data_IF_545488184086
#
_entry.id   IF_545488184086
#
_cell.length_a   1.000
_cell.length_b   1.000
_cell.length_c   1.000
_cell.angle_alpha   90.00
_cell.angle_beta   90.00
_cell.angle_gamma   90.00
#
_symmetry.space_group_name_H-M   'P 1'
#
loop_
_entity.id
_entity.type
_entity.pdbx_description
1 polymer ?
#
# COMPACT_ATOMS: atom_id res chain seq x y z
N UNK A 1 28.00 -8.96 11.10
CA UNK A 1 26.90 -9.26 11.93
C UNK A 1 25.91 -8.45 11.95
N UNK A 2 24.80 -9.18 11.17
CA UNK A 2 23.45 -8.49 11.08
C UNK A 2 22.67 -8.49 12.05
N UNK A 3 22.20 -7.14 12.99
CA UNK A 3 21.46 -7.49 14.12
C UNK A 3 19.84 -8.01 13.46
N UNK A 4 19.63 -8.72 14.08
CA UNK A 4 18.28 -9.50 14.79
C UNK A 4 17.51 -8.16 15.49
N UNK A 5 16.38 -7.74 14.37
CA UNK A 5 15.82 -6.74 15.11
C UNK A 5 14.31 -6.99 15.69
N UNK A 6 14.16 -6.79 16.86
CA UNK A 6 12.76 -7.14 17.25
C UNK A 6 11.68 -5.91 17.35
N UNK A 7 10.67 -6.01 16.73
CA UNK A 7 10.04 -4.18 16.37
C UNK A 7 9.55 -4.14 17.73
N UNK A 8 9.92 -3.06 18.32
CA UNK A 8 8.64 -2.47 19.45
C UNK A 8 8.10 -1.23 18.91
N UNK A 9 6.91 -1.06 19.01
CA UNK A 9 5.90 -0.11 19.30
C UNK A 9 5.60 1.40 18.80
N UNK A 10 7.18 1.65 19.62
CA UNK A 10 7.05 2.92 19.61
C UNK A 10 7.78 3.75 18.88
N UNK A 11 8.78 3.20 17.71
CA UNK A 11 9.55 4.00 17.08
C UNK A 11 9.23 4.67 15.90
N UNK A 12 7.99 4.10 15.44
CA UNK A 12 7.27 4.67 14.56
C UNK A 12 6.70 5.95 14.21
N UNK A 13 6.12 6.38 15.63
CA UNK A 13 4.81 7.97 15.67
C UNK A 13 6.37 8.59 16.04
N UNK A 14 7.44 8.62 15.96
CA UNK A 14 8.42 9.65 16.82
C UNK A 14 9.11 9.99 15.03
N UNK A 15 9.35 9.06 14.65
CA UNK A 15 9.42 9.57 12.71
C UNK A 15 8.35 10.00 12.35
N UNK A 16 7.30 10.05 12.12
CA UNK A 16 6.14 10.28 11.59
C UNK A 16 6.04 11.84 11.80
N UNK A 17 6.10 11.85 13.58
CA UNK A 17 6.46 13.76 13.65
C UNK A 17 7.24 14.43 12.86
N UNK A 18 8.57 14.06 13.12
CA UNK A 18 9.58 14.54 12.68
C UNK A 18 9.81 15.11 10.63
N UNK A 19 8.92 13.93 10.31
CA UNK A 19 8.99 14.25 8.91
C UNK A 19 7.66 15.10 8.66
N UNK A 20 6.90 15.39 9.51
CA UNK A 20 5.76 16.54 8.87
C UNK A 20 5.90 17.85 9.46
N UNK A 21 7.34 18.13 10.09
CA UNK A 21 7.41 19.21 10.47
C UNK A 21 8.65 19.84 9.25
N UNK A 22 8.78 18.58 8.16
CA UNK A 22 10.34 19.11 6.85
C UNK A 22 9.20 18.77 5.73
N UNK A 23 7.84 18.97 5.07
CA UNK A 23 7.05 19.03 4.48
C UNK A 23 7.15 20.40 3.32
N UNK A 24 8.04 19.92 2.93
CA UNK A 24 7.91 20.56 0.80
C UNK A 24 6.24 21.40 0.87
N UNK A 25 5.40 21.05 1.18
CA UNK A 25 4.11 21.23 0.58
C UNK A 25 3.67 22.42 1.76
N UNK A 26 3.94 22.62 2.96
CA UNK A 26 3.87 23.43 3.85
C UNK A 26 4.46 24.68 3.79
N UNK A 27 5.33 25.01 2.85
CA UNK A 27 5.99 26.48 2.34
C UNK A 27 5.81 26.54 0.78
N UNK A 28 4.97 25.13 -0.08
CA UNK A 28 4.41 25.51 -0.90
C UNK A 28 3.10 26.32 -1.17
N UNK A 29 1.99 25.59 0.00
CA UNK A 29 1.11 26.52 0.12
C UNK A 29 0.71 27.73 0.58
N UNK A 30 2.06 28.25 1.30
CA UNK A 30 2.25 29.13 1.75
C UNK A 30 2.65 30.41 0.49
N UNK A 31 3.41 30.02 -0.83
CA UNK A 31 3.83 30.09 -2.12
C UNK A 31 2.64 30.56 -2.60
N UNK A 32 1.92 29.92 -2.94
CA UNK A 32 0.14 30.10 -3.52
C UNK A 32 -0.98 30.99 -2.46
N UNK A 33 -0.70 31.21 -1.71
CA UNK A 33 -1.51 32.28 -0.53
C UNK A 33 -0.46 33.36 -1.01
N UNK A 34 0.36 33.80 -1.27
CA UNK A 34 1.60 34.76 -1.01
C UNK A 34 1.06 35.19 -3.15
N UNK A 35 1.06 34.37 -3.56
CA UNK A 35 0.66 35.26 -5.16
C UNK A 35 -1.08 35.49 -5.20
N UNK A 36 -1.26 34.94 -4.76
CA UNK A 36 -3.10 35.34 -4.73
C UNK A 36 -3.26 36.31 -4.24
N UNK A 37 -2.38 36.05 -2.71
CA UNK A 37 -2.80 37.42 -1.93
C UNK A 37 -2.24 38.80 -2.69
N UNK A 38 -1.25 38.56 -3.39
CA UNK A 38 -0.57 39.85 -4.28
C UNK A 38 -1.63 40.27 -4.86
N UNK A 39 -2.07 39.59 -6.22
CA UNK A 39 -3.49 39.67 -6.94
C UNK A 39 -4.11 40.57 -6.25
N UNK A 40 -5.17 39.97 -4.92
CA UNK A 40 -6.11 40.63 -4.10
C UNK A 40 -5.55 42.03 -3.46
N UNK A 41 -3.76 42.12 -3.24
CA UNK A 41 -3.47 43.32 -2.09
C UNK A 41 -3.74 44.84 -3.35
N UNK A 42 -3.23 44.13 -4.67
CA UNK A 42 -2.98 44.96 -5.42
C UNK A 42 -4.73 45.76 -5.97
N UNK A 43 -5.51 44.76 -6.23
CA UNK A 43 -6.99 45.47 -6.29
C UNK A 43 -7.58 46.18 -5.54
N UNK A 44 -6.83 46.33 -3.78
CA UNK A 44 -7.86 47.00 -2.93
C UNK A 44 -7.03 48.53 -3.10
N UNK A 45 -5.73 49.03 -3.82
CA UNK A 45 -5.47 50.05 -4.12
C UNK A 45 -6.08 51.13 -5.15
N UNK A 46 -7.12 52.02 -4.48
CA UNK A 46 -7.36 52.83 -5.69
C UNK A 46 -7.43 53.46 -5.85
N UNK A 47 -6.24 53.51 -6.24
CA UNK A 47 -5.49 54.54 -7.50
C UNK A 47 -4.81 54.21 -8.84
N UNK A 48 -4.51 52.69 -8.11
CA UNK A 48 -3.75 51.81 -9.33
C UNK A 48 -5.06 51.12 -10.01
N UNK A 49 -5.70 50.50 -9.46
CA UNK A 49 -6.62 49.88 -9.99
C UNK A 49 -7.98 50.28 -10.45
N UNK A 50 -7.88 50.24 -11.90
CA UNK A 50 -8.63 50.94 -13.49
C UNK A 50 -9.90 49.71 -13.30
N UNK A 51 -10.45 48.70 -12.60
CA UNK A 51 -11.56 48.24 -13.13
C UNK A 51 -12.18 47.75 -11.82
N UNK A 52 -13.71 47.88 -11.87
CA UNK A 52 -14.37 48.23 -10.56
C UNK A 52 -13.83 46.60 -9.40
N UNK A 53 -13.69 46.47 -8.52
CA UNK A 53 -13.05 45.49 -7.35
C UNK A 53 -13.96 44.31 -8.06
N UNK A 54 -15.46 44.52 -7.97
CA UNK A 54 -16.51 43.26 -8.06
C UNK A 54 -16.09 42.50 -9.03
N UNK A 55 -15.68 42.68 -10.69
CA UNK A 55 -15.35 42.32 -11.58
C UNK A 55 -13.97 41.86 -12.06
N UNK A 56 -13.06 41.57 -10.64
CA UNK A 56 -11.88 40.94 -10.58
C UNK A 56 -12.01 39.98 -9.49
N UNK A 57 -12.80 40.11 -8.33
CA UNK A 57 -13.33 39.52 -7.14
C UNK A 57 -13.97 38.22 -7.25
N UNK A 58 -14.93 38.73 -8.42
CA UNK A 58 -16.24 37.49 -8.15
C UNK A 58 -15.97 36.27 -9.03
N UNK A 59 -14.87 36.44 -10.48
CA UNK A 59 -14.29 35.47 -10.93
C UNK A 59 -13.58 34.28 -10.28
N UNK A 60 -12.41 34.92 -9.57
CA UNK A 60 -11.74 34.57 -8.55
C UNK A 60 -12.44 33.54 -7.68
N UNK A 61 -13.16 34.54 -6.84
CA UNK A 61 -14.81 33.66 -6.05
C UNK A 61 -15.02 32.56 -6.37
N UNK A 62 -15.37 32.98 -7.42
CA UNK A 62 -16.26 31.36 -8.79
C UNK A 62 -15.53 30.16 -8.77
N UNK A 63 -14.39 30.69 -9.08
CA UNK A 63 -13.02 29.44 -9.51
C UNK A 63 -12.84 29.02 -8.49
N UNK A 64 -12.12 29.17 -7.38
CA UNK A 64 -12.04 29.26 -6.05
C UNK A 64 -13.40 28.07 -4.67
N UNK A 65 -14.42 28.40 -5.82
CA UNK A 65 -15.38 27.89 -4.83
C UNK A 65 -15.70 26.59 -5.81
N UNK A 66 -15.69 26.20 -6.60
CA UNK A 66 -15.66 25.50 -7.49
C UNK A 66 -14.85 24.45 -7.69
N UNK A 67 -13.14 24.77 -7.45
CA UNK A 67 -12.24 24.34 -6.86
C UNK A 67 -12.30 23.35 -5.46
N UNK A 68 -12.73 24.17 -4.76
CA UNK A 68 -13.27 23.67 -3.26
C UNK A 68 -14.13 22.39 -3.21
N UNK A 69 -14.98 22.92 -3.97
CA UNK A 69 -16.23 22.01 -4.06
C UNK A 69 -15.91 20.43 -4.77
N UNK A 70 -15.27 20.96 -5.63
CA UNK A 70 -14.15 19.56 -6.58
C UNK A 70 -13.53 18.68 -5.97
N UNK A 71 -12.66 19.30 -5.02
CA UNK A 71 -11.61 18.94 -4.06
C UNK A 71 -12.09 18.01 -2.77
N UNK A 72 -13.49 18.75 -2.11
CA UNK A 72 -14.28 17.87 -0.95
C UNK A 72 -14.86 16.78 -1.47
N UNK A 73 -15.29 16.30 -3.25
CA UNK A 73 -15.71 15.53 -3.10
C UNK A 73 -14.57 14.50 -3.69
N UNK A 74 -13.39 14.58 -4.23
CA UNK A 74 -12.60 13.92 -4.45
C UNK A 74 -12.10 13.21 -3.20
N UNK A 75 -12.25 13.71 -2.13
CA UNK A 75 -11.56 13.52 -1.12
C UNK A 75 -12.64 12.71 -0.33
N UNK A 76 -13.92 13.01 -0.21
CA UNK A 76 -15.29 12.17 0.06
C UNK A 76 -15.03 10.92 -0.38
N UNK A 77 -14.71 10.89 -1.57
CA UNK A 77 -14.79 9.50 -2.91
C UNK A 77 -13.69 8.89 -1.96
N UNK A 78 -12.93 9.08 -2.32
CA UNK A 78 -11.39 8.85 -1.80
C UNK A 78 -11.68 8.28 -0.57
N UNK A 79 -12.18 9.01 0.43
CA UNK A 79 -12.31 8.36 2.28
C UNK A 79 -13.34 6.84 1.97
N UNK A 80 -14.10 7.16 1.32
CA UNK A 80 -14.92 6.01 0.78
C UNK A 80 -14.56 4.42 0.29
N UNK A 81 -13.60 5.07 -0.95
CA UNK A 81 -12.71 3.65 -1.28
C UNK A 81 -11.89 3.13 -0.47
N UNK A 82 -10.87 3.78 0.35
CA UNK A 82 -10.13 3.52 1.56
C UNK A 82 -10.92 2.90 2.23
N UNK A 83 -12.02 2.87 3.01
CA UNK A 83 -12.55 2.62 3.82
C UNK A 83 -13.51 1.37 3.55
N UNK A 84 -13.64 1.19 2.44
CA UNK A 84 -14.71 -0.16 1.21
C UNK A 84 -13.23 -1.16 1.83
N UNK A 85 -12.17 -0.93 0.93
CA UNK A 85 -10.89 -1.82 1.04
C UNK A 85 -10.26 -2.48 2.16
N UNK A 86 -10.35 -1.39 3.53
CA UNK A 86 -10.16 -1.74 4.61
C UNK A 86 -11.08 -2.66 5.49
N UNK A 87 -12.21 -2.68 4.93
CA UNK A 87 -13.16 -3.60 5.64
C UNK A 87 -13.84 -4.54 4.50
N UNK A 88 -12.72 -4.69 3.78
CA UNK A 88 -13.04 -6.34 2.91
C UNK A 88 -12.51 -7.33 3.89
N UNK A 89 -13.03 -8.39 3.93
CA UNK A 89 -12.54 -10.16 4.60
C UNK A 89 -11.53 -10.53 3.85
N UNK A 90 -11.31 -11.55 4.50
CA UNK A 90 -9.53 -12.40 4.46
C UNK A 90 -9.50 -13.28 5.51
N UNK A 91 -9.58 -14.87 4.85
CA UNK A 91 -9.45 -15.70 5.62
C UNK A 91 -7.73 -15.54 6.52
N UNK A 92 -8.11 -15.61 7.64
CA UNK A 92 -6.50 -15.55 8.59
C UNK A 92 -6.13 -17.12 9.16
N UNK A 93 -4.95 -17.76 9.20
CA UNK A 93 -4.62 -18.96 10.11
C UNK A 93 -4.46 -18.08 11.50
N UNK A 94 -5.34 -19.00 12.37
CA UNK A 94 -5.52 -18.31 13.76
C UNK A 94 -5.82 -19.71 15.01
N UNK A 95 -4.83 -20.29 15.29
CA UNK A 95 -4.21 -21.24 15.92
C UNK A 95 -4.46 -22.87 14.36
N UNK A 96 -5.30 -23.45 15.09
CA UNK A 96 -6.33 -24.83 13.70
C UNK A 96 -7.01 -24.13 13.11
N UNK A 97 -7.65 -22.87 13.43
CA UNK A 97 -8.61 -22.81 12.76
C UNK A 97 -8.53 -21.79 11.28
N UNK A 98 -9.47 -21.95 10.25
CA UNK A 98 -9.79 -20.27 9.34
C UNK A 98 -10.51 -19.51 9.99
N UNK A 99 -10.27 -18.39 10.64
CA UNK A 99 -10.48 -17.21 11.01
C UNK A 99 -11.01 -16.24 9.85
N UNK A 100 -11.82 -15.63 9.87
CA UNK A 100 -12.41 -14.06 8.90
C UNK A 100 -11.94 -13.13 9.74
N UNK A 101 -11.05 -12.47 8.92
CA UNK A 101 -10.66 -11.14 9.45
C UNK A 101 -10.72 -10.12 8.33
N UNK A 102 -10.05 -8.74 9.02
CA UNK A 102 -10.23 -7.75 8.18
C UNK A 102 -9.34 -7.24 7.48
N UNK A 103 -9.12 -6.63 6.61
CA UNK A 103 -7.57 -6.54 6.18
C UNK A 103 -7.36 -5.19 7.14
N UNK A 104 -7.95 -4.69 7.34
CA UNK A 104 -7.26 -3.33 8.26
C UNK A 104 -6.44 -4.18 9.56
N UNK A 105 -6.88 -4.77 10.23
CA UNK A 105 -6.27 -6.15 11.36
C UNK A 105 -5.34 -6.73 10.66
N UNK A 106 -5.14 -7.34 9.55
CA UNK A 106 -3.97 -7.76 9.30
C UNK A 106 -2.56 -7.80 9.54
N UNK A 107 -1.67 -8.27 10.30
CA UNK A 107 -0.17 -8.03 10.59
C UNK A 107 0.62 -8.42 9.77
N UNK A 108 1.99 -8.44 9.81
CA UNK A 108 3.11 -9.05 9.48
C UNK A 108 3.13 -10.18 10.28
N UNK A 109 3.60 -11.13 9.55
CA UNK A 109 4.02 -12.63 10.00
C UNK A 109 2.30 -13.37 10.18
N UNK A 110 1.37 -12.71 10.08
CA UNK A 110 -0.02 -13.44 9.72
C UNK A 110 -0.04 -14.17 8.69
N UNK A 111 -0.49 -15.70 8.54
CA UNK A 111 -0.74 -16.29 7.64
C UNK A 111 -2.25 -15.89 6.91
N UNK A 112 -2.24 -15.57 5.46
CA UNK A 112 -3.00 -15.75 5.13
C UNK A 112 -3.97 -16.63 4.34
N UNK A 113 -4.97 -16.83 3.56
CA UNK A 113 -5.59 -17.49 2.74
C UNK A 113 -6.43 -16.70 1.64
N UNK A 114 -5.73 -16.50 0.46
CA UNK A 114 -6.82 -15.61 -0.37
C UNK A 114 -7.20 -16.87 -1.56
N UNK A 115 -8.05 -16.33 -1.97
CA UNK A 115 -9.25 -16.77 -3.18
C UNK A 115 -8.97 -16.58 -4.64
N UNK A 116 -9.62 -16.95 -5.33
CA UNK A 116 -9.89 -16.93 -6.56
C UNK A 116 -10.42 -15.55 -6.85
N UNK A 117 -9.87 -14.56 -7.58
CA UNK A 117 -9.92 -12.72 -7.45
C UNK A 117 -9.95 -11.84 -6.31
N UNK A 118 -9.55 -12.28 -5.16
CA UNK A 118 -9.06 -11.67 -3.93
C UNK A 118 -7.89 -10.74 -4.51
N UNK A 119 -8.53 -9.67 -4.33
CA UNK A 119 -7.29 -8.55 -4.32
C UNK A 119 -6.27 -8.16 -2.90
N UNK A 120 -5.00 -8.06 -2.80
CA UNK A 120 -3.62 -7.75 -1.82
C UNK A 120 -3.77 -6.51 -2.15
N UNK A 121 -3.78 -6.33 -0.37
CA UNK A 121 -3.41 -5.12 0.44
C UNK A 121 -2.51 -4.95 1.26
N UNK A 122 -1.42 -6.20 0.79
CA UNK A 122 -0.42 -6.38 1.91
C UNK A 122 0.75 -6.58 0.85
N UNK A 123 2.40 -7.17 1.24
CA UNK A 123 2.81 -8.12 0.29
C UNK A 123 3.06 -9.27 1.22
N UNK A 124 2.77 -10.53 0.47
CA UNK A 124 2.69 -12.09 0.31
C UNK A 124 3.79 -12.71 -0.09
N UNK A 125 4.63 -13.59 0.71
CA UNK A 125 5.36 -15.03 0.53
C UNK A 125 4.48 -15.59 0.20
N UNK A 126 4.60 -16.70 -0.66
CA UNK A 126 4.03 -17.60 -0.92
C UNK A 126 3.99 -18.77 -0.40
N UNK A 127 3.42 -19.35 0.26
CA UNK A 127 3.48 -20.90 0.77
C UNK A 127 3.57 -21.85 -0.16
N UNK A 128 1.93 -22.32 -0.24
CA UNK A 128 1.31 -22.84 -0.95
C UNK A 128 0.49 -22.20 -2.00
N UNK A 129 -0.34 -23.32 -2.69
CA UNK A 129 -1.36 -23.27 -3.95
C UNK A 129 -2.46 -24.26 -3.86
N UNK A 130 -3.01 -24.18 -4.50
CA UNK A 130 -4.08 -25.10 -5.14
C UNK A 130 -3.42 -25.86 -6.75
N UNK A 131 -2.48 -24.86 -7.62
CA UNK A 131 -2.48 -25.15 -8.51
C UNK A 131 -0.95 -26.04 -8.70
N UNK A 132 -0.65 -26.90 -9.51
CA UNK A 132 0.05 -27.94 -9.73
C UNK A 132 1.51 -27.56 -9.50
N UNK A 133 3.00 -27.91 -8.90
CA UNK A 133 3.90 -27.64 -8.79
C UNK A 133 4.62 -25.82 -8.29
N UNK A 134 3.24 -25.76 -7.53
CA UNK A 134 3.65 -24.53 -6.33
C UNK A 134 3.26 -22.59 -7.09
N UNK A 135 2.36 -22.93 -8.71
CA UNK A 135 1.92 -22.21 -9.66
C UNK A 135 0.82 -21.21 -8.67
N UNK A 136 0.74 -19.89 -8.95
CA UNK A 136 -0.09 -19.38 -8.60
C UNK A 136 -0.60 -18.36 -10.05
N UNK A 137 -1.34 -17.86 -10.65
CA UNK A 137 -1.74 -16.69 -11.67
C UNK A 137 -2.01 -15.51 -10.83
N UNK A 138 -1.01 -14.57 -11.22
CA UNK A 138 -1.48 -12.66 -10.84
C UNK A 138 -2.09 -11.78 -11.99
N UNK A 139 -2.94 -10.89 -12.19
CA UNK A 139 -3.11 -9.84 -13.29
C UNK A 139 -2.60 -8.62 -12.40
N UNK A 140 -2.02 -8.15 -12.75
CA UNK A 140 -1.28 -6.50 -12.59
C UNK A 140 -2.29 -5.21 -13.14
N UNK A 141 -3.05 -5.34 -13.78
CA UNK A 141 -3.61 -4.51 -14.61
C UNK A 141 -4.12 -3.08 -14.01
N UNK A 142 -3.93 -3.31 -12.43
CA UNK A 142 -4.47 -2.32 -11.95
C UNK A 142 -2.99 -1.44 -11.30
N UNK A 143 -1.75 -2.01 -11.23
CA UNK A 143 -0.43 -1.80 -11.06
C UNK A 143 0.44 -1.05 -11.64
N UNK A 144 0.51 -1.81 -13.45
CA UNK A 144 1.01 -1.33 -14.60
C UNK A 144 0.24 -1.15 -15.84
N UNK A 145 -1.19 -1.80 -15.55
CA UNK A 145 -2.01 -1.67 -16.95
C UNK A 145 -1.78 -3.12 -17.75
N UNK A 146 -1.31 -4.22 -17.16
CA UNK A 146 -0.89 -5.09 -18.13
C UNK A 146 -2.45 -5.96 -17.90
N UNK A 147 -2.60 -6.24 -18.69
CA UNK A 147 -3.70 -7.46 -18.81
C UNK A 147 -3.40 -9.04 -18.61
N UNK A 148 -2.66 -8.63 -18.85
CA UNK A 148 -1.61 -10.64 -18.72
C UNK A 148 -1.73 -11.04 -17.75
N UNK A 149 -1.85 -12.36 -17.15
CA UNK A 149 -1.60 -12.99 -16.18
C UNK A 149 -0.14 -13.34 -15.90
N UNK A 150 0.49 -12.86 -15.09
CA UNK A 150 1.54 -13.20 -14.35
C UNK A 150 2.10 -14.32 -13.58
N UNK A 151 2.64 -15.34 -13.88
CA UNK A 151 3.08 -16.38 -13.24
C UNK A 151 3.76 -16.31 -12.07
N UNK A 152 3.72 -16.58 -10.85
CA UNK A 152 4.28 -16.63 -9.63
C UNK A 152 4.67 -18.01 -9.33
N UNK A 153 4.91 -18.19 -8.27
CA UNK A 153 5.54 -19.63 -7.67
C UNK A 153 5.81 -19.98 -6.10
N UNK A 154 5.37 -20.54 -5.40
CA UNK A 154 5.61 -21.01 -3.94
C UNK A 154 7.34 -21.47 -4.41
N UNK A 155 7.36 -21.35 -3.28
CA UNK A 155 9.41 -22.78 -3.17
C UNK A 155 8.32 -23.99 -2.82
N UNK A 156 9.53 -24.74 -3.42
CA UNK A 156 8.79 -26.24 -3.86
C UNK A 156 8.68 -27.19 -2.35
N UNK A 157 9.76 -26.69 -1.22
CA UNK A 157 9.91 -26.99 -0.08
C UNK A 157 8.21 -26.76 1.21
N UNK A 158 7.40 -25.57 0.59
CA UNK A 158 6.65 -25.22 1.56
C UNK A 158 5.51 -25.89 0.77
N UNK A 159 5.42 -25.56 -0.67
CA UNK A 159 4.33 -26.38 -1.54
C UNK A 159 3.46 -27.91 -0.78
N UNK A 160 4.77 -28.60 -0.26
CA UNK A 160 4.16 -30.09 0.71
C UNK A 160 3.14 -29.67 1.84
N UNK A 161 3.22 -28.63 2.27
CA UNK A 161 2.18 -28.17 3.30
C UNK A 161 0.70 -27.96 2.68
N UNK A 162 0.33 -27.78 1.75
CA UNK A 162 -1.18 -27.53 0.99
C UNK A 162 -1.64 -27.02 1.63
N UNK A 163 -3.28 -27.31 2.33
CA UNK A 163 -4.38 -26.81 2.51
C UNK A 163 -4.23 -27.14 4.73
N UNK A 164 -3.39 -27.83 4.52
CA UNK A 164 -3.39 -28.83 6.18
C UNK A 164 -2.94 -27.34 6.85
N UNK A 165 -4.31 -27.31 8.03
CA UNK A 165 -4.06 -25.78 8.84
C UNK A 165 -3.30 -26.27 9.22
N UNK A 166 -3.34 -27.51 10.21
CA UNK A 166 -2.70 -27.77 11.62
C UNK A 166 -1.28 -27.29 10.67
N UNK A 167 -0.68 -28.06 9.96
CA UNK A 167 1.04 -27.56 9.52
C UNK A 167 1.09 -26.53 9.31
N UNK A 168 0.13 -25.47 8.67
CA UNK A 168 0.19 -23.98 8.64
C UNK A 168 0.41 -23.35 9.59
N UNK A 169 -0.22 -24.22 10.82
CA UNK A 169 -0.28 -23.47 12.29
C UNK A 169 1.42 -23.78 12.97
N UNK A 170 1.97 -24.46 12.71
CA UNK A 170 3.22 -24.62 13.16
C UNK A 170 3.90 -24.67 12.11
N UNK A 171 4.05 -23.78 11.09
CA UNK A 171 4.64 -22.78 10.23
C UNK A 171 5.60 -21.88 10.88
N UNK A 172 6.86 -22.40 11.16
CA UNK A 172 7.81 -21.38 11.96
C UNK A 172 9.31 -21.22 11.28
N UNK A 173 8.73 -20.22 10.14
CA UNK A 173 9.68 -20.14 9.02
C UNK A 173 10.28 -18.42 9.08
N UNK A 174 11.92 -18.06 9.26
CA UNK A 174 12.09 -17.27 9.22
C UNK A 174 12.83 -16.50 7.92
N UNK A 175 12.25 -15.10 7.70
CA UNK A 175 12.75 -14.34 6.32
C UNK A 175 13.70 -12.82 6.95
N UNK A 176 14.80 -13.17 6.16
CA UNK A 176 15.82 -11.92 5.94
C UNK A 176 14.86 -10.57 5.64
N UNK A 177 14.70 -9.45 6.21
CA UNK A 177 14.02 -8.67 6.38
C UNK A 177 14.73 -7.09 5.27
N UNK A 178 14.77 -6.35 4.26
CA UNK A 178 15.21 -5.08 3.94
C UNK A 178 13.95 -4.27 4.76
N UNK A 179 14.62 -3.10 4.97
CA UNK A 179 14.09 -2.13 5.16
C UNK A 179 13.25 -1.87 4.02
N UNK A 180 11.56 -1.66 3.81
CA UNK A 180 11.56 -1.39 2.65
C UNK A 180 11.89 -0.23 1.59
N UNK A 181 12.26 -0.32 0.66
CA UNK A 181 13.01 0.50 -0.10
C UNK A 181 11.81 0.48 -1.49
N UNK A 182 12.51 1.63 -2.52
CA UNK A 182 11.80 1.98 -3.29
C UNK A 182 11.78 1.37 -5.11
N UNK A 183 12.55 0.02 -4.89
CA UNK A 183 12.86 -0.88 -5.85
C UNK A 183 12.22 -1.81 -5.56
N UNK A 184 10.63 -1.85 -6.19
CA UNK A 184 9.90 -3.02 -6.67
C UNK A 184 10.37 -3.93 -7.25
N UNK A 185 11.40 -3.86 -8.50
CA UNK A 185 11.93 -5.08 -8.93
C UNK A 185 12.89 -5.84 -7.91
N UNK A 186 13.37 -5.64 -7.30
CA UNK A 186 14.50 -6.72 -6.53
C UNK A 186 14.18 -6.59 -5.10
N UNK A 187 13.88 -8.30 -5.19
CA UNK A 187 13.41 -8.54 -3.66
C UNK A 187 14.80 -10.12 -4.07
N UNK A 188 16.01 -10.20 -2.76
CA UNK A 188 16.42 -11.42 -3.38
C UNK A 188 16.88 -11.55 -1.52
N UNK A 189 15.98 -12.34 -1.01
CA UNK A 189 16.17 -12.49 0.49
C UNK A 189 16.20 -14.20 0.60
N UNK A 190 16.75 -14.87 1.88
CA UNK A 190 16.54 -16.53 2.22
C UNK A 190 15.33 -16.44 3.42
N UNK A 191 14.57 -17.08 3.06
CA UNK A 191 14.15 -18.19 4.21
C UNK A 191 14.71 -19.12 4.79
N UNK A 192 14.61 -19.31 5.51
CA UNK A 192 15.25 -20.22 7.05
C UNK A 192 13.73 -21.24 7.20
N UNK A 193 13.49 -21.92 6.98
CA UNK A 193 12.48 -23.28 7.89
C UNK A 193 12.94 -24.59 7.40
N UNK A 194 12.80 -25.34 8.49
CA UNK A 194 13.50 -26.83 9.08
C UNK A 194 14.89 -26.67 8.96
N UNK A 195 16.14 -26.02 9.31
CA UNK A 195 17.08 -25.69 9.25
C UNK A 195 17.54 -25.98 7.77
N UNK A 196 16.65 -25.40 6.76
CA UNK A 196 16.80 -25.13 5.32
C UNK A 196 16.98 -24.14 5.10
N UNK A 197 18.16 -23.33 4.13
CA UNK A 197 17.48 -22.42 3.81
C UNK A 197 17.45 -21.78 2.27
N UNK A 198 16.71 -21.29 1.59
CA UNK A 198 16.06 -21.29 0.77
C UNK A 198 15.89 -20.12 0.31
N UNK A 199 16.06 -19.65 -1.28
CA UNK A 199 16.28 -18.42 -1.79
C UNK A 199 14.73 -17.43 -2.08
N UNK A 200 14.35 -16.73 -2.00
CA UNK A 200 13.33 -16.47 -2.32
C UNK A 200 13.74 -14.72 -3.02
N UNK A 201 12.90 -14.96 -4.10
CA UNK A 201 13.08 -14.07 -5.18
C UNK A 201 12.02 -13.25 -5.76
N UNK A 202 11.61 -12.61 -6.27
CA UNK A 202 10.35 -11.45 -6.90
C UNK A 202 9.19 -12.52 -6.97
N UNK A 203 9.83 -13.42 -7.64
CA UNK A 203 8.53 -14.96 -8.40
C UNK A 203 7.70 -16.03 -6.70
N UNK A 204 8.38 -15.17 -5.70
CA UNK A 204 7.87 -15.87 -4.57
C UNK A 204 7.32 -15.03 -3.73
N UNK A 205 7.05 -13.56 -4.35
CA UNK A 205 6.22 -12.38 -3.54
C UNK A 205 4.87 -12.13 -5.04
N UNK A 206 3.62 -12.19 -3.85
CA UNK A 206 2.61 -11.34 -3.63
C UNK A 206 2.73 -10.17 -3.32
N UNK A 207 2.52 -8.98 -4.54
CA UNK A 207 2.62 -7.43 -4.16
C UNK A 207 1.01 -6.83 -3.90
N UNK A 208 1.18 -5.64 -3.27
CA UNK A 208 0.06 -4.71 -3.61
C UNK A 208 -0.62 -4.47 -4.70
N UNK A 209 -2.04 -4.38 -5.18
CA UNK A 209 -2.62 -3.92 -5.83
C UNK A 209 -2.74 -4.85 -6.94
N UNK A 210 -2.23 -6.58 -6.44
CA UNK A 210 -2.32 -7.65 -7.64
C UNK A 210 -3.32 -8.34 -6.76
N UNK A 211 -4.15 -8.87 -8.04
CA UNK A 211 -5.04 -9.58 -8.29
C UNK A 211 -4.89 -11.12 -8.43
N UNK A 212 -5.27 -11.85 -7.52
CA UNK A 212 -5.22 -13.79 -7.48
C UNK A 212 -6.13 -14.04 -8.35
N UNK A 213 -5.82 -14.70 -9.78
CA UNK A 213 -7.00 -15.16 -10.65
C UNK A 213 -6.36 -16.78 -11.11
N UNK A 214 -7.52 -17.69 -11.75
CA UNK A 214 -7.00 -18.99 -12.04
C UNK A 214 -6.19 -19.84 -10.97
N UNK A 215 -6.82 -20.01 -9.83
CA UNK A 215 -6.08 -20.02 -8.39
C UNK A 215 -7.23 -20.42 -7.34
N UNK A 216 -7.76 -21.36 -7.12
CA UNK A 216 -8.96 -21.62 -5.95
C UNK A 216 -8.14 -21.24 -4.78
N UNK A 217 -7.07 -21.23 -3.91
CA UNK A 217 -6.64 -20.95 -2.96
C UNK A 217 -5.08 -20.81 -2.90
N UNK A 218 -4.09 -19.72 -2.10
CA UNK A 218 -3.58 -19.77 -2.20
C UNK A 218 -3.15 -19.02 -0.49
N UNK A 219 -1.90 -19.93 -0.09
CA UNK A 219 -1.68 -19.87 1.17
C UNK A 219 -0.74 -19.32 1.09
N UNK A 220 0.18 -17.71 2.11
CA UNK A 220 0.99 -17.18 2.13
C UNK A 220 1.24 -16.50 3.77
N UNK A 221 2.20 -15.40 3.78
CA UNK A 221 2.69 -15.26 4.61
C UNK A 221 3.04 -13.54 4.25
N UNK A 222 2.22 -12.87 5.21
CA UNK A 222 2.53 -11.48 5.55
C UNK A 222 3.87 -10.80 5.39
N UNK A 223 4.84 -10.23 4.97
CA UNK A 223 5.91 -10.11 5.08
C UNK A 223 5.95 -8.17 4.89
N UNK A 224 4.84 -7.69 4.38
CA UNK A 224 4.49 -6.01 4.79
C UNK A 224 3.50 -5.96 4.21
N UNK A 225 2.96 -4.81 5.74
CA UNK A 225 1.49 -4.53 5.65
C UNK A 225 1.45 -2.98 5.89
N UNK A 226 0.19 -2.36 5.29
CA UNK A 226 0.06 -0.99 5.24
C UNK A 226 1.42 -0.13 4.85
N UNK A 227 1.56 0.73 5.67
CA UNK A 227 2.90 1.61 5.48
C UNK A 227 4.18 1.33 5.04
N UNK A 228 4.18 0.12 5.52
CA UNK A 228 5.79 -0.92 5.30
C UNK A 228 5.70 -1.23 3.97
N UNK A 229 4.58 -1.14 2.93
CA UNK A 229 4.94 -1.78 1.45
C UNK A 229 5.52 -1.01 1.03
N UNK A 230 6.19 -1.41 0.01
CA UNK A 230 7.26 -0.96 -1.12
C UNK A 230 6.52 0.26 -2.08
N UNK A 231 5.42 -0.06 -2.53
CA UNK A 231 4.58 0.71 -2.95
C UNK A 231 4.30 1.99 -2.51
N UNK A 232 3.49 1.51 -0.96
CA UNK A 232 3.44 2.92 -0.20
C UNK A 232 4.27 3.73 0.22
N UNK A 233 5.22 3.30 0.58
CA UNK A 233 6.63 4.48 0.21
C UNK A 233 6.99 4.93 -1.47
N UNK A 234 6.91 4.43 -2.24
CA UNK A 234 6.78 5.35 -3.52
C UNK A 234 5.87 5.86 -4.02
N UNK A 235 4.56 5.58 -3.43
CA UNK A 235 3.11 6.56 -3.45
C UNK A 235 3.30 7.49 -2.27
N UNK A 236 4.12 8.58 -2.08
CA UNK A 236 4.48 9.51 -1.48
C UNK A 236 3.17 10.41 -0.87
N UNK A 237 3.33 10.75 0.30
CA UNK A 237 1.91 11.05 0.93
C UNK A 237 1.13 11.98 -0.12
N UNK A 238 0.07 11.53 -0.61
CA UNK A 238 -1.42 11.69 -0.91
C UNK A 238 -0.84 13.33 -1.45
N UNK A 239 -0.25 14.18 -2.11
CA UNK A 239 -0.13 15.77 -2.39
C UNK A 239 -1.06 16.05 -3.58
N UNK A 240 -1.58 16.91 -3.17
CA UNK A 240 -2.87 17.43 -4.37
C UNK A 240 -1.81 17.90 -5.22
N UNK A 241 -2.27 17.27 -6.90
CA UNK A 241 -1.75 17.51 -7.91
C UNK A 241 -1.86 18.40 -8.28
N UNK A 242 -1.34 19.09 -8.71
CA UNK A 242 -1.37 20.85 -9.32
C UNK A 242 -1.21 20.39 -10.58
N UNK A 243 -2.63 21.09 -11.21
CA UNK A 243 -3.14 20.98 -12.52
C UNK A 243 -2.37 22.71 -13.18
#
# INVERSE_FOLDING_TARGET
>A
MTKLQFFKKKKVEENSRKVRANDPTTNATKKYAASNAYFICLQLIPHISSLAPITTILPLAFVLALTAIKDATDDIARHRSDRHVNNREIKTVVGKELATRKWKDINVGDIVQLTNNDFLTVYIVLISTSELNGLCFIETAEFDGETNLKVRQALEETCEIGEDIDKLSSFDAQFEHEAPNNNLGLFDRNLIWNNKTSPLKNDNLLLHDMRLRNTRWEFGIVCYAGSGTKLMKNTGKSTSKRT
#
